data_IF_641142788832
#
_entry.id   IF_641142788832
#
_cell.length_a   1.000
_cell.length_b   1.000
_cell.length_c   1.000
_cell.angle_alpha   90.00
_cell.angle_beta   90.00
_cell.angle_gamma   90.00
#
_symmetry.space_group_name_H-M   'P 1'
#
loop_
_entity.id
_entity.type
_entity.pdbx_description
1 polymer ?
#
# COMPACT_ATOMS: atom_id res chain seq x y z
N UNK A 1 -10.45 -18.28 7.39
CA UNK A 1 -9.32 -17.84 8.07
C UNK A 1 -9.74 -16.22 8.11
N UNK A 2 -10.25 -15.42 6.93
CA UNK A 2 -10.30 -14.12 6.66
C UNK A 2 -12.11 -13.85 7.29
N UNK A 3 -12.93 -15.01 7.33
CA UNK A 3 -14.41 -14.74 8.19
C UNK A 3 -14.05 -14.28 9.58
N UNK A 4 -12.68 -14.86 10.12
CA UNK A 4 -12.29 -15.20 11.73
C UNK A 4 -11.89 -13.92 12.04
N UNK A 5 -11.46 -12.87 11.14
CA UNK A 5 -10.80 -11.27 11.86
C UNK A 5 -11.83 -10.10 12.59
N UNK A 6 -12.90 -10.46 12.06
CA UNK A 6 -13.89 -9.50 12.01
C UNK A 6 -14.72 -10.28 13.83
N UNK A 7 -14.86 -11.70 13.40
CA UNK A 7 -15.13 -12.09 14.61
C UNK A 7 -14.43 -11.63 16.40
N UNK A 8 -12.85 -12.28 15.58
CA UNK A 8 -12.07 -11.66 17.08
C UNK A 8 -11.78 -10.32 17.14
N UNK A 9 -11.83 -8.97 16.31
CA UNK A 9 -11.77 -8.20 16.62
C UNK A 9 -12.89 -7.53 17.98
N UNK A 10 -14.00 -8.11 17.41
CA UNK A 10 -15.17 -8.08 18.19
C UNK A 10 -15.46 -8.72 19.66
N UNK A 11 -14.29 -9.84 19.43
CA UNK A 11 -14.41 -10.61 20.48
C UNK A 11 -13.68 -9.71 21.45
N UNK A 12 -12.92 -9.41 21.11
CA UNK A 12 -11.33 -8.44 21.74
C UNK A 12 -12.10 -7.31 22.52
N UNK A 13 -12.57 -6.34 21.23
CA UNK A 13 -13.45 -5.50 21.49
C UNK A 13 -14.75 -5.71 22.95
N UNK A 14 -15.09 -7.14 22.69
CA UNK A 14 -16.08 -7.52 24.14
C UNK A 14 -15.10 -7.88 25.75
N UNK A 15 -13.87 -7.80 25.72
CA UNK A 15 -12.62 -8.17 26.73
C UNK A 15 -12.62 -6.94 27.51
N UNK A 16 -12.91 -5.64 26.61
CA UNK A 16 -12.36 -4.45 27.54
C UNK A 16 -12.77 -3.55 28.18
N UNK A 17 -12.73 -4.03 29.29
CA UNK A 17 -13.10 -3.24 30.31
C UNK A 17 -13.43 -1.51 30.18
N UNK A 18 -12.22 -1.26 29.74
CA UNK A 18 -12.12 0.14 29.40
C UNK A 18 -12.29 0.88 28.01
N UNK A 19 -13.29 1.03 27.58
CA UNK A 19 -13.86 1.34 26.46
C UNK A 19 -12.95 2.85 26.11
N UNK A 20 -12.77 3.53 26.91
CA UNK A 20 -12.50 5.23 26.72
C UNK A 20 -10.68 4.58 26.50
N UNK A 21 -10.36 4.19 27.39
CA UNK A 21 -8.46 3.76 26.86
C UNK A 21 -7.88 3.13 25.56
N UNK A 22 -9.49 2.10 25.15
CA UNK A 22 -9.28 1.46 24.21
C UNK A 22 -9.12 2.27 22.63
N UNK A 23 -9.96 3.51 22.45
CA UNK A 23 -9.96 3.86 21.94
C UNK A 23 -10.15 3.60 20.27
N UNK A 24 -11.31 2.43 20.23
CA UNK A 24 -11.53 1.87 19.39
C UNK A 24 -12.53 2.19 17.84
N UNK A 25 -13.09 3.78 18.28
CA UNK A 25 -13.80 4.75 17.50
C UNK A 25 -12.71 5.30 16.69
N UNK A 26 -11.35 5.34 17.13
CA UNK A 26 -10.56 5.85 16.17
C UNK A 26 -9.12 4.29 15.14
N UNK A 27 -9.57 3.28 15.57
CA UNK A 27 -9.04 2.12 15.11
C UNK A 27 -9.63 1.63 14.25
N UNK A 28 -8.85 1.54 12.96
CA UNK A 28 -9.50 0.54 11.96
C UNK A 28 -8.33 -0.27 11.28
N UNK A 29 -8.92 -0.98 10.22
CA UNK A 29 -7.58 -2.39 9.90
C UNK A 29 -8.10 -2.23 8.47
N UNK A 30 -6.79 -2.67 8.26
CA UNK A 30 -7.14 -2.44 6.73
C UNK A 30 -6.52 -3.80 6.07
N UNK A 31 -7.26 -4.72 5.90
CA UNK A 31 -6.77 -6.46 4.90
C UNK A 31 -6.94 -6.11 3.81
N UNK A 32 -5.47 -6.57 3.12
CA UNK A 32 -5.23 -6.73 1.77
C UNK A 32 -4.57 -8.13 1.88
N UNK A 33 -4.84 -9.50 0.90
CA UNK A 33 -4.42 -10.49 0.36
C UNK A 33 -5.50 -11.22 -0.58
N UNK A 34 -5.02 -12.63 -0.76
CA UNK A 34 -5.82 -13.64 -1.47
C UNK A 34 -6.40 -14.04 -0.40
N UNK A 35 -7.40 -15.35 -1.23
CA UNK A 35 -7.98 -16.27 -0.33
C UNK A 35 -6.75 -17.79 -1.23
N UNK A 36 -7.12 -18.68 -0.04
CA UNK A 36 -6.03 -19.51 -0.45
C UNK A 36 -6.36 -20.73 -1.15
N UNK A 37 -7.82 -20.35 -0.93
CA UNK A 37 -8.64 -21.82 -2.30
C UNK A 37 -8.89 -21.38 -3.26
N UNK A 38 -9.08 -20.10 -3.55
CA UNK A 38 -9.76 -19.68 -4.63
C UNK A 38 -8.62 -18.71 -5.66
N UNK A 39 -8.16 -18.23 -4.45
CA UNK A 39 -6.76 -17.05 -5.10
C UNK A 39 -6.89 -15.43 -5.38
N UNK A 40 -8.53 -15.62 -5.15
CA UNK A 40 -9.09 -14.58 -5.10
C UNK A 40 -8.54 -13.00 -4.47
N UNK A 41 -8.57 -12.21 -4.70
CA UNK A 41 -8.05 -11.23 -4.07
C UNK A 41 -9.23 -10.75 -2.96
N UNK A 42 -8.87 -10.54 -1.56
CA UNK A 42 -9.38 -10.09 -0.64
C UNK A 42 -8.88 -9.05 -0.04
N UNK A 43 -9.86 -7.96 0.05
CA UNK A 43 -9.58 -6.68 0.07
C UNK A 43 -10.41 -5.95 0.94
N UNK A 44 -10.71 -5.57 2.15
CA UNK A 44 -11.43 -5.30 3.57
C UNK A 44 -10.97 -3.98 3.92
N UNK A 45 -11.50 -3.28 4.61
CA UNK A 45 -11.83 -2.15 5.78
C UNK A 45 -12.74 -2.59 6.89
N UNK A 46 -12.08 -2.85 8.19
CA UNK A 46 -12.57 -2.94 9.23
C UNK A 46 -12.94 -2.02 9.98
N UNK A 47 -13.58 -0.93 10.69
CA UNK A 47 -14.50 -0.08 11.08
C UNK A 47 -15.01 -0.27 12.30
N UNK A 48 -14.76 0.41 13.88
CA UNK A 48 -15.60 0.44 14.43
C UNK A 48 -16.85 1.35 13.96
N UNK A 49 -18.17 0.49 14.18
CA UNK A 49 -19.16 1.51 14.43
C UNK A 49 -19.69 1.92 15.38
N UNK A 50 -20.15 3.39 15.79
CA UNK A 50 -20.74 3.95 17.07
C UNK A 50 -22.06 3.20 17.08
N UNK A 51 -22.76 3.17 15.60
CA UNK A 51 -24.57 2.60 15.91
C UNK A 51 -24.28 1.31 16.41
N UNK A 52 -23.78 0.24 16.51
CA UNK A 52 -23.47 -0.58 16.30
C UNK A 52 -22.84 -1.23 18.09
N UNK A 53 -21.86 -0.36 17.85
CA UNK A 53 -21.04 -0.38 18.99
C UNK A 53 -19.97 -1.73 18.67
N UNK A 54 -19.66 -2.19 17.13
CA UNK A 54 -18.63 -3.32 16.90
C UNK A 54 -17.94 -2.80 15.94
N UNK A 55 -17.03 -3.43 15.79
CA UNK A 55 -15.97 -3.38 13.89
C UNK A 55 -17.30 -4.11 13.36
N UNK A 56 -17.38 -3.76 12.14
CA UNK A 56 -18.16 -3.72 10.60
C UNK A 56 -16.78 -4.01 9.79
N UNK A 57 -17.26 -4.39 9.02
CA UNK A 57 -16.45 -4.90 7.19
C UNK A 57 -16.83 -4.01 6.05
N UNK A 58 -15.88 -2.93 5.98
CA UNK A 58 -16.62 -2.22 4.21
C UNK A 58 -15.52 -2.62 3.29
N UNK A 59 -15.90 -2.76 2.33
CA UNK A 59 -15.27 -2.65 0.96
C UNK A 59 -14.24 -1.71 0.58
N UNK A 60 -12.90 -2.09 -0.10
CA UNK A 60 -12.26 -0.88 -0.45
C UNK A 60 -12.90 -0.17 -1.56
N UNK A 61 -12.40 1.11 -1.59
CA UNK A 61 -13.11 2.16 -2.73
C UNK A 61 -12.80 1.62 -4.12
N UNK A 62 -13.87 1.61 -4.97
CA UNK A 62 -13.38 1.34 -6.18
C UNK A 62 -13.08 2.55 -7.28
N UNK A 63 -11.78 2.42 -7.83
CA UNK A 63 -11.12 3.75 -8.85
C UNK A 63 -11.38 2.71 -10.30
N UNK A 64 -11.93 3.95 -11.35
CA UNK A 64 -12.10 3.26 -12.55
C UNK A 64 -11.11 4.12 -13.55
N UNK A 65 -10.13 3.80 -14.33
CA UNK A 65 -9.12 4.27 -15.37
C UNK A 65 -9.59 3.75 -16.91
N UNK A 66 -9.59 4.03 -17.43
CA UNK A 66 -9.28 2.55 -19.16
C UNK A 66 -10.57 1.75 -19.30
N UNK A 67 -11.74 2.03 -18.74
CA UNK A 67 -12.42 0.79 -18.80
C UNK A 67 -12.12 -0.14 -17.62
N UNK A 68 -11.15 -0.24 -17.02
CA UNK A 68 -10.29 -1.42 -15.95
C UNK A 68 -10.72 -0.57 -14.37
N UNK A 69 -11.74 -1.70 -13.42
CA UNK A 69 -12.05 -1.05 -12.57
C UNK A 69 -11.17 -1.64 -11.60
N UNK A 70 -10.24 -0.63 -10.33
CA UNK A 70 -9.40 -1.44 -9.17
C UNK A 70 -9.75 -0.80 -7.83
N UNK A 71 -9.77 -1.65 -7.17
CA UNK A 71 -9.58 -1.29 -5.25
C UNK A 71 -9.19 -0.83 -4.85
N UNK A 72 -9.03 0.34 -3.88
CA UNK A 72 -8.35 1.06 -3.18
C UNK A 72 -8.54 1.44 -1.80
N UNK A 73 -7.52 0.53 -0.72
CA UNK A 73 -8.20 1.03 0.17
C UNK A 73 -6.96 1.83 0.87
N UNK A 74 -7.48 3.31 2.13
CA UNK A 74 -7.07 3.67 2.74
C UNK A 74 -7.37 4.10 3.83
N UNK A 75 -6.39 5.00 4.84
CA UNK A 75 -6.90 4.98 6.48
C UNK A 75 -6.23 5.88 7.13
N UNK A 76 -6.63 6.86 7.48
CA UNK A 76 -5.93 8.04 7.96
C UNK A 76 -6.17 9.25 7.35
N UNK A 77 -5.82 10.64 7.71
CA UNK A 77 -6.69 11.72 7.75
C UNK A 77 -6.60 12.35 6.19
N UNK A 78 -5.69 11.82 6.14
CA UNK A 78 -4.94 12.39 4.30
C UNK A 78 -6.02 11.89 3.42
N UNK A 79 -6.77 11.39 3.61
CA UNK A 79 -7.30 10.40 2.22
C UNK A 79 -7.88 11.08 1.23
N UNK A 80 -8.30 12.22 1.79
CA UNK A 80 -8.74 13.27 0.60
C UNK A 80 -7.78 14.48 -0.54
N UNK A 81 -6.81 14.47 -0.02
CA UNK A 81 -5.31 14.39 -0.31
C UNK A 81 -4.85 13.18 -1.24
N UNK A 82 -4.86 12.33 -0.66
CA UNK A 82 -4.44 10.83 -1.69
C UNK A 82 -4.86 10.84 -2.87
N UNK A 83 -6.23 10.62 -2.82
CA UNK A 83 -7.34 10.00 -3.54
C UNK A 83 -7.02 11.25 -4.75
N UNK A 84 -7.05 12.61 -4.35
CA UNK A 84 -6.50 13.69 -5.69
C UNK A 84 -5.59 13.19 -6.66
N UNK A 85 -4.55 13.04 -5.73
CA UNK A 85 -3.29 13.00 -6.23
C UNK A 85 -3.48 11.77 -7.10
N UNK A 86 -3.48 10.47 -6.73
CA UNK A 86 -4.08 9.69 -7.52
C UNK A 86 -5.00 9.56 -8.12
N UNK A 87 -6.31 10.30 -8.33
CA UNK A 87 -6.87 10.60 -9.95
C UNK A 87 -6.52 11.23 -10.60
N UNK A 88 -5.31 12.17 -10.65
CA UNK A 88 -4.43 13.09 -11.81
C UNK A 88 -3.72 12.24 -12.35
N UNK A 89 -3.02 11.44 -11.38
CA UNK A 89 -1.97 10.56 -11.98
C UNK A 89 -2.53 9.30 -12.81
N UNK A 90 -4.25 8.90 -12.32
CA UNK A 90 -4.22 7.75 -13.00
C UNK A 90 -4.54 8.80 -14.34
N UNK A 91 -5.52 9.54 -14.59
CA UNK A 91 -6.12 10.47 -15.57
C UNK A 91 -4.65 10.54 -16.62
N UNK A 92 -3.83 11.16 -16.15
CA UNK A 92 -2.64 11.78 -16.91
C UNK A 92 -1.68 10.95 -17.84
N UNK A 93 -1.33 9.57 -16.72
CA UNK A 93 -0.77 8.41 -17.41
C UNK A 93 -1.78 7.59 -18.44
N UNK A 94 -3.26 7.79 -17.93
CA UNK A 94 -4.19 6.75 -18.90
C UNK A 94 -3.25 5.06 -18.79
N UNK A 95 -3.11 4.80 -17.36
CA UNK A 95 -2.90 3.06 -17.32
C UNK A 95 -3.91 2.97 -15.82
N UNK A 96 -3.12 1.45 -16.01
CA UNK A 96 -4.13 0.56 -14.93
C UNK A 96 -3.05 1.17 -13.43
N UNK A 97 -3.88 0.81 -12.63
CA UNK A 97 -3.01 0.69 -11.15
C UNK A 97 -1.71 -0.45 -11.48
N UNK A 98 -0.52 0.43 -11.60
CA UNK A 98 1.33 -0.45 -11.38
C UNK A 98 2.00 0.72 -10.77
N UNK A 99 1.71 0.74 -9.23
CA UNK A 99 2.14 1.46 -8.53
C UNK A 99 2.04 2.98 -8.36
N UNK A 100 0.98 3.36 -9.06
CA UNK A 100 0.92 4.87 -9.05
C UNK A 100 -0.12 4.72 -7.37
N UNK A 101 -0.69 4.26 -6.56
CA UNK A 101 -0.87 4.24 -5.41
C UNK A 101 0.91 4.49 -4.48
N UNK A 102 1.25 3.78 -4.86
CA UNK A 102 2.86 4.38 -3.85
C UNK A 102 3.57 5.36 -4.59
N UNK A 103 3.38 5.90 -5.64
CA UNK A 103 3.60 7.22 -6.28
C UNK A 103 2.67 8.47 -5.45
N UNK A 104 1.56 8.40 -5.74
CA UNK A 104 0.89 9.22 -5.25
C UNK A 104 1.01 9.20 -3.23
N UNK A 105 1.13 8.37 -2.87
CA UNK A 105 1.44 8.32 -1.68
C UNK A 105 3.11 9.22 -1.42
N UNK A 106 3.72 8.86 -2.06
CA UNK A 106 5.25 9.23 -2.10
C UNK A 106 4.94 10.78 -1.99
N UNK A 107 4.17 11.52 -3.44
CA UNK A 107 4.00 12.92 -3.93
C UNK A 107 3.49 13.62 -2.37
N UNK A 108 2.57 12.75 -1.66
CA UNK A 108 1.56 13.42 -0.44
C UNK A 108 2.90 13.47 0.41
N UNK A 109 3.56 12.45 0.82
CA UNK A 109 4.68 12.32 1.71
C UNK A 109 6.01 13.78 1.58
N UNK A 110 6.16 13.56 0.17
CA UNK A 110 6.95 14.80 -0.20
C UNK A 110 6.31 16.39 -0.19
N UNK A 111 5.15 16.58 0.08
CA UNK A 111 4.04 17.78 0.26
C UNK A 111 4.25 18.21 1.64
N UNK A 112 4.77 16.78 3.14
CA UNK A 112 4.18 17.56 4.37
C UNK A 112 6.10 18.12 4.88
N UNK A 113 5.33 18.69 5.77
CA UNK A 113 6.26 19.73 6.41
C UNK A 113 6.51 18.50 7.79
N UNK A 114 7.55 19.31 8.94
CA UNK A 114 7.79 18.62 10.03
C UNK A 114 6.81 18.59 11.24
N UNK A 115 6.06 19.38 11.03
CA UNK A 115 4.84 19.17 12.01
C UNK A 115 3.48 18.52 11.70
N UNK A 116 3.57 18.06 10.29
CA UNK A 116 2.80 16.93 9.86
C UNK A 116 2.28 15.82 10.44
N UNK A 117 1.34 14.81 10.60
CA UNK A 117 1.03 14.09 11.89
C UNK A 117 1.55 12.52 10.89
N UNK A 118 1.94 12.72 9.56
CA UNK A 118 2.29 11.45 8.13
C UNK A 118 3.72 12.29 8.12
N UNK A 119 4.78 11.05 7.56
CA UNK A 119 6.33 11.30 7.28
C UNK A 119 6.83 10.06 7.17
N UNK A 120 8.14 10.25 6.48
CA UNK A 120 8.95 9.32 6.83
C UNK A 120 8.75 8.68 5.14
N UNK A 121 9.81 7.66 4.64
CA UNK A 121 9.78 6.75 3.79
C UNK A 121 8.78 5.83 3.50
N UNK A 122 7.63 5.28 2.99
CA UNK A 122 6.93 4.78 2.55
C UNK A 122 7.18 3.23 2.70
N UNK A 123 6.84 2.10 3.59
CA UNK A 123 6.96 1.31 3.27
C UNK A 123 6.27 0.09 2.44
N UNK A 124 6.71 -0.84 1.88
CA UNK A 124 6.05 -1.57 0.54
C UNK A 124 6.58 -3.00 0.70
N UNK A 125 5.32 -3.36 0.28
CA UNK A 125 5.18 -4.98 0.74
C UNK A 125 4.06 -5.65 -0.57
N UNK A 126 4.57 -6.16 -1.55
CA UNK A 126 3.52 -6.83 -2.57
C UNK A 126 3.40 -8.19 -2.00
N UNK A 127 1.84 -8.77 -2.18
CA UNK A 127 1.30 -9.68 -1.65
C UNK A 127 0.77 -10.37 -2.80
N UNK A 128 1.24 -11.99 -2.47
CA UNK A 128 1.00 -12.51 -4.18
C UNK A 128 0.14 -13.80 -3.92
N UNK A 129 -0.33 -14.09 -4.54
CA UNK A 129 -1.62 -15.33 -4.83
C UNK A 129 -1.39 -16.52 -3.95
N UNK A 130 -0.22 -17.03 -4.01
CA UNK A 130 0.23 -18.44 -2.96
C UNK A 130 1.28 -17.77 -1.82
N UNK A 131 1.06 -16.93 -1.10
CA UNK A 131 0.92 -16.76 0.09
C UNK A 131 2.40 -16.13 0.22
N UNK A 132 2.96 -15.77 -0.93
CA UNK A 132 4.56 -15.08 -0.95
C UNK A 132 3.79 -14.06 -0.55
N UNK A 133 4.86 -12.83 0.23
CA UNK A 133 5.16 -11.66 0.22
C UNK A 133 6.31 -10.99 0.28
N UNK A 134 6.66 -10.19 -0.63
CA UNK A 134 7.81 -9.85 -1.03
C UNK A 134 7.71 -8.46 -0.01
N UNK A 135 8.58 -8.05 0.76
CA UNK A 135 9.02 -6.46 1.21
C UNK A 135 9.84 -6.09 -0.03
N UNK A 136 9.67 -4.81 0.07
CA UNK A 136 10.61 -4.12 -0.76
C UNK A 136 10.99 -2.95 0.16
N UNK A 137 12.85 -2.73 -0.04
CA UNK A 137 13.40 -1.53 0.29
C UNK A 137 13.07 -0.09 -0.48
N UNK A 138 12.69 0.69 -0.40
CA UNK A 138 12.55 2.03 -0.54
C UNK A 138 13.95 3.22 -0.70
N UNK A 139 14.24 3.60 -2.06
CA UNK A 139 15.09 4.36 -1.97
C UNK A 139 14.52 5.99 -2.38
N UNK A 140 15.15 7.24 -1.97
CA UNK A 140 15.00 8.64 -2.69
C UNK A 140 16.18 9.18 -2.99
N UNK A 141 16.37 9.14 -4.51
CA UNK A 141 17.65 9.27 -4.47
C UNK A 141 17.61 10.98 -4.86
N UNK A 142 16.38 11.63 -4.15
CA UNK A 142 16.70 13.41 -3.90
C UNK A 142 16.79 13.64 -3.13
N UNK A 143 16.64 12.41 -1.98
CA UNK A 143 17.17 12.78 -0.41
C UNK A 143 18.27 11.88 0.51
N UNK A 144 19.66 12.19 -0.23
CA UNK A 144 20.27 11.85 0.83
C UNK A 144 21.18 10.22 0.01
N UNK A 145 20.28 9.91 -0.48
CA UNK A 145 20.42 8.45 -1.05
C UNK A 145 20.21 7.36 -0.29
N UNK A 146 19.31 7.33 1.02
CA UNK A 146 19.51 6.37 1.72
C UNK A 146 18.62 5.46 1.55
N UNK A 147 18.47 4.27 1.38
CA UNK A 147 17.86 2.95 1.33
C UNK A 147 17.39 3.05 2.47
N UNK A 148 15.50 2.84 2.40
CA UNK A 148 15.23 2.13 4.02
C UNK A 148 14.34 0.98 3.74
N UNK A 149 14.28 0.30 4.94
CA UNK A 149 13.99 -0.95 5.00
C UNK A 149 12.62 -1.08 6.02
N UNK A 150 11.25 -1.61 5.83
CA UNK A 150 10.68 -1.23 6.96
C UNK A 150 10.08 -0.36 7.84
N UNK A 151 10.65 1.09 7.00
CA UNK A 151 10.20 2.18 7.57
C UNK A 151 11.53 3.07 8.27
N UNK A 152 12.48 2.27 8.08
CA UNK A 152 13.94 2.57 9.04
C UNK A 152 14.76 2.92 7.53
N UNK A 153 15.54 3.47 8.01
CA UNK A 153 17.05 4.21 6.82
C UNK A 153 17.80 2.06 7.24
N UNK A 154 18.61 1.91 6.25
CA UNK A 154 19.46 1.51 6.44
C UNK A 154 21.06 1.64 7.41
N UNK A 155 21.91 1.26 8.00
CA UNK A 155 23.06 1.31 8.59
C UNK A 155 23.59 1.10 7.39
N UNK A 156 25.11 2.31 7.75
CA UNK A 156 26.07 2.38 6.93
C UNK A 156 26.25 0.78 6.46
N UNK A 157 26.87 -0.13 7.22
CA UNK A 157 27.15 -1.54 6.71
C UNK A 157 26.27 -2.42 6.64
N UNK A 158 24.55 -2.27 6.61
CA UNK A 158 23.77 -2.86 6.18
C UNK A 158 23.22 -3.24 4.85
N UNK A 159 23.35 -4.20 4.28
CA UNK A 159 22.60 -4.63 3.07
C UNK A 159 21.42 -5.56 3.16
N UNK A 160 20.54 -5.07 1.85
CA UNK A 160 19.49 -6.10 1.44
C UNK A 160 19.58 -7.03 0.59
N UNK A 161 18.59 -7.93 0.48
CA UNK A 161 18.61 -8.83 -0.50
C UNK A 161 17.08 -8.53 -1.00
N UNK A 162 16.88 -7.74 -0.53
CA UNK A 162 15.18 -7.58 -0.88
C UNK A 162 15.47 -6.79 -1.62
N UNK A 163 14.44 -6.42 -3.30
CA UNK A 163 14.38 -5.32 -4.13
C UNK A 163 14.34 -4.11 -3.27
N UNK A 164 15.19 -3.51 -4.44
CA UNK A 164 15.12 -2.20 -3.71
C UNK A 164 14.20 -1.16 -4.78
N UNK A 165 12.94 -0.10 -4.54
CA UNK A 165 12.47 0.79 -5.49
C UNK A 165 12.77 1.93 -5.73
N UNK A 166 12.75 2.99 -6.81
CA UNK A 166 13.32 4.38 -6.45
C UNK A 166 12.00 4.95 -6.50
N UNK A 167 12.06 5.90 -5.55
CA UNK A 167 10.81 6.79 -5.71
C UNK A 167 10.72 7.94 -6.27
N UNK A 168 11.70 8.47 -6.90
CA UNK A 168 11.76 9.17 -7.89
C UNK A 168 11.88 8.71 -9.73
N UNK A 169 11.86 7.53 -9.70
CA UNK A 169 12.25 6.77 -11.13
C UNK A 169 11.08 6.12 -11.51
N UNK A 170 9.76 6.48 -10.91
CA UNK A 170 8.69 5.83 -11.62
C UNK A 170 8.58 5.39 -13.18
N UNK A 171 8.10 3.87 -13.44
CA UNK A 171 8.01 3.46 -14.80
C UNK A 171 9.54 3.51 -15.62
N UNK A 172 10.27 3.83 -15.02
CA UNK A 172 12.27 4.03 -15.42
C UNK A 172 12.27 2.61 -15.23
N UNK A 173 13.33 1.86 -16.77
CA UNK A 173 14.02 0.54 -16.23
C UNK A 173 14.92 0.36 -14.95
N UNK A 174 15.22 1.51 -14.02
CA UNK A 174 15.96 1.16 -12.85
C UNK A 174 14.66 1.04 -11.81
N UNK A 175 13.42 1.40 -11.96
CA UNK A 175 12.77 1.59 -10.95
C UNK A 175 12.79 0.74 -9.77
N UNK A 176 13.13 -0.60 -10.24
CA UNK A 176 13.40 -1.64 -9.56
C UNK A 176 14.32 -2.38 -9.75
N UNK A 177 15.33 -2.60 -8.15
CA UNK A 177 16.52 -3.29 -8.37
C UNK A 177 16.52 -4.05 -7.67
N UNK A 178 17.11 -5.29 -8.29
CA UNK A 178 17.35 -6.80 -7.53
C UNK A 178 18.65 -7.01 -6.96
N UNK A 179 18.53 -6.92 -5.41
CA UNK A 179 20.38 -7.06 -5.35
C UNK A 179 20.78 -8.95 -5.91
N UNK A 180 22.31 -8.65 -6.33
CA UNK A 180 23.10 -10.27 -6.18
C UNK A 180 22.29 -10.80 -7.66
N UNK A 181 21.62 -9.82 -8.44
CA UNK A 181 21.07 -10.71 -10.23
C UNK A 181 22.44 -9.99 -11.06
N UNK A 182 22.89 -10.23 -11.85
CA UNK A 182 23.95 -9.49 -13.32
C UNK A 182 22.30 -9.39 -14.07
N UNK A 183 22.49 -7.52 -13.86
CA UNK A 183 21.24 -6.76 -14.84
C UNK A 183 20.79 -7.43 -15.79
N UNK A 184 19.88 -8.61 -15.56
CA UNK A 184 19.50 -9.57 -17.03
C UNK A 184 17.51 -9.21 -16.61
N UNK A 185 17.29 -8.67 -15.95
CA UNK A 185 15.49 -8.71 -16.70
C UNK A 185 14.88 -7.32 -16.93
N UNK A 186 15.01 -7.20 -18.20
CA UNK A 186 14.22 -5.39 -18.68
C UNK A 186 12.83 -6.04 -17.58
N UNK A 187 12.59 -4.79 -17.07
CA UNK A 187 10.72 -5.13 -16.49
C UNK A 187 10.21 -4.74 -17.78
N UNK A 188 9.45 -5.33 -18.31
CA UNK A 188 8.33 -4.82 -19.13
C UNK A 188 7.84 -3.57 -18.27
N UNK A 189 7.22 -2.74 -19.49
CA UNK A 189 6.29 -1.20 -18.80
C UNK A 189 4.97 -1.92 -18.71
N UNK A 190 4.07 -1.46 -17.89
CA UNK A 190 2.73 -1.59 -17.75
C UNK A 190 2.12 -2.16 -19.46
N UNK A 191 1.54 -2.91 -19.45
CA UNK A 191 0.56 -2.74 -20.62
C UNK A 191 -0.13 -1.90 -20.69
N UNK A 192 -0.11 -1.09 -22.18
CA UNK A 192 -1.17 -0.13 -22.90
C UNK A 192 -2.28 -0.59 -22.53
N UNK A 193 -3.62 0.41 -22.23
CA UNK A 193 -4.38 -0.04 -22.34
C UNK A 193 -5.20 -0.58 -23.79
N UNK A 194 -5.68 -1.67 -24.30
CA UNK A 194 -6.20 -1.98 -25.59
C UNK A 194 -4.86 -3.20 -26.25
N UNK A 195 -3.45 -3.30 -25.73
CA UNK A 195 -2.80 -4.42 -25.90
C UNK A 195 -3.57 -5.76 -25.42
N UNK A 196 -3.00 -6.93 -26.44
CA UNK A 196 -3.37 -7.91 -25.75
C UNK A 196 -2.65 -8.56 -24.88
N UNK A 197 -2.93 -9.51 -24.21
CA UNK A 197 -1.74 -9.87 -23.11
C UNK A 197 -1.06 -10.52 -23.80
N UNK A 198 0.61 -10.51 -24.06
CA UNK A 198 1.65 -11.20 -24.43
C UNK A 198 1.89 -12.09 -23.21
#
# INVERSE_FOLDING_TARGET
MTKDFLAIANQMASLVDDRKLAQFTKTSFLIGGYNFDTGDAYQRIIRYSRTTGQYEREEFGGLRSGGKGFKVGFIGDERAAYLKILGTLIHEQQTELNFQPLEALSCLLKSQDRNSSIGGSPQVVKVYRHRNYLPYAVKDTTTDEKVSLFGRPLLAYERTFYPVLSLDRFGEHDFVVYPGRPKSRTLQPPPKIGEPPK
#
